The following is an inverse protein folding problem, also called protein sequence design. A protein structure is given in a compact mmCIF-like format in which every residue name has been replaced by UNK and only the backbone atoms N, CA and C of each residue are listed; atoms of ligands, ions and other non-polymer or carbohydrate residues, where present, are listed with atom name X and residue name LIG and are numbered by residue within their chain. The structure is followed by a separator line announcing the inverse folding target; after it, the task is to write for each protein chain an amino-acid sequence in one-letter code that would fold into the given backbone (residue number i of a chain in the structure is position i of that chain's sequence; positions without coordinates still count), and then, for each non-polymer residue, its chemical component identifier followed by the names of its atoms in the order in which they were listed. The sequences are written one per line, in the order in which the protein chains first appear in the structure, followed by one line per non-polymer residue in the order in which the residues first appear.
data_IF_006637491947
#
_entry.id   IF_006637491947
#
_cell.length_a   1.000
_cell.length_b   1.000
_cell.length_c   1.000
_cell.angle_alpha   90.00
_cell.angle_beta   90.00
_cell.angle_gamma   90.00
#
_symmetry.space_group_name_H-M   'P 1'
#
loop_
_entity.id
_entity.type
_entity.pdbx_description
1 polymer ?
#
# COMPACT_ATOMS: atom_id res chain seq x y z
N UNK A 1 -9.44 7.67 -1.05
CA UNK A 1 -10.13 7.42 -2.00
C UNK A 1 -11.15 6.57 -1.66
N UNK A 2 -12.70 6.59 -2.53
CA UNK A 2 -13.63 5.54 -1.72
C UNK A 2 -13.65 4.43 -2.52
N UNK A 3 -13.74 3.14 -1.49
CA UNK A 3 -13.64 2.11 -2.07
C UNK A 3 -12.03 0.99 -1.67
N UNK A 4 -11.32 2.47 -0.92
CA UNK A 4 -9.70 1.75 -0.42
C UNK A 4 -10.50 2.00 1.31
N UNK A 5 -9.71 0.56 1.79
CA UNK A 5 -10.64 0.33 3.24
C UNK A 5 -9.30 0.36 3.78
N UNK A 6 -9.34 0.20 5.28
CA UNK A 6 -7.92 -0.19 6.10
C UNK A 6 -7.14 -1.14 5.47
N UNK A 7 -7.98 -2.45 5.40
CA UNK A 7 -7.56 -3.64 4.48
C UNK A 7 -6.01 -3.79 3.52
N UNK A 8 -5.82 -2.10 2.92
CA UNK A 8 -4.74 -1.58 1.91
C UNK A 8 -3.58 -1.39 2.61
N UNK A 9 -3.93 -0.58 4.44
CA UNK A 9 -2.26 -0.42 4.85
C UNK A 9 -1.59 -1.56 4.80
N UNK A 10 -0.65 -1.61 5.02
CA UNK A 10 0.43 -3.01 4.75
C UNK A 10 0.21 -3.81 3.85
N UNK A 11 -0.72 -3.94 3.13
CA UNK A 11 -1.31 -4.66 2.12
C UNK A 11 0.00 -4.77 1.00
N UNK A 12 0.28 -6.00 0.63
CA UNK A 12 1.69 -5.91 -0.34
C UNK A 12 0.70 -5.82 -1.91
N UNK A 13 1.38 -5.03 -2.66
CA UNK A 13 1.21 -4.91 -4.00
C UNK A 13 1.62 -6.03 -5.14
N UNK A 14 0.84 -7.04 -5.27
CA UNK A 14 0.76 -8.61 -6.18
C UNK A 14 -0.12 -8.45 -6.76
N UNK A 15 0.03 -9.28 -7.74
CA UNK A 15 -0.99 -9.71 -8.90
C UNK A 15 -2.55 -9.68 -8.66
N UNK A 16 -2.98 -9.96 -7.20
CA UNK A 16 -4.62 -9.72 -6.74
C UNK A 16 -4.14 -8.77 -6.73
N UNK A 17 -4.06 -7.89 -5.77
CA UNK A 17 -3.75 -6.41 -4.93
C UNK A 17 -4.37 -5.79 -6.40
N UNK A 18 -3.37 -6.04 -7.52
CA UNK A 18 -3.60 -4.97 -8.76
C UNK A 18 -4.99 -5.78 -9.91
N UNK A 19 -5.52 -6.47 -9.48
CA UNK A 19 -6.55 -6.63 -9.82
C UNK A 19 -7.67 -6.58 -9.45
N UNK A 20 -7.54 -6.49 -7.97
CA UNK A 20 -8.83 -5.90 -6.98
C UNK A 20 -8.71 -4.28 -6.94
N UNK A 21 -7.36 -3.55 -7.30
CA UNK A 21 -7.72 -2.17 -7.89
C UNK A 21 -7.91 -1.41 -9.13
N UNK A 22 -8.30 -2.77 -10.41
CA UNK A 22 -8.72 -2.67 -11.43
C UNK A 22 -10.66 -2.93 -10.92
N UNK A 23 -10.83 -3.35 -10.13
CA UNK A 23 -12.10 -3.65 -9.84
C UNK A 23 -12.41 -2.71 -8.78
N UNK A 24 -11.84 -1.74 -8.34
CA UNK A 24 -12.32 -0.61 -7.33
C UNK A 24 -12.25 0.32 -8.45
N UNK A 25 -11.38 0.41 -9.43
CA UNK A 25 -11.37 1.51 -10.37
C UNK A 25 -12.86 1.40 -11.12
N UNK A 26 -13.00 0.37 -11.75
CA UNK A 26 -14.44 -0.29 -12.38
C UNK A 26 -15.44 0.41 -11.33
N UNK A 27 -15.39 0.29 -10.03
CA UNK A 27 -16.36 0.48 -9.42
C UNK A 27 -16.74 1.98 -8.54
N UNK A 28 -15.58 2.63 -7.90
CA UNK A 28 -15.71 3.79 -7.51
C UNK A 28 -14.30 4.81 -8.75
N UNK A 29 -14.03 4.56 -9.24
CA UNK A 29 -13.62 5.82 -10.06
C UNK A 29 -11.84 6.08 -10.17
N UNK A 30 -11.50 5.58 -9.12
CA UNK A 30 -10.25 5.22 -8.41
C UNK A 30 -8.99 5.13 -9.84
N UNK A 31 -8.04 5.74 -9.07
CA UNK A 31 -6.78 5.80 -10.57
C UNK A 31 -6.61 4.30 -9.68
N UNK A 32 -6.14 3.32 -10.17
CA UNK A 32 -5.80 2.07 -9.91
C UNK A 32 -3.86 2.35 -9.79
N UNK A 33 -3.06 2.79 -10.45
CA UNK A 33 -2.33 3.53 -10.09
C UNK A 33 -1.18 4.16 -9.10
N UNK A 34 -3.05 4.76 -8.13
CA UNK A 34 -2.75 5.52 -6.92
C UNK A 34 -2.64 7.05 -7.42
N UNK A 35 -2.42 7.90 -8.39
CA UNK A 35 -2.37 9.31 -8.90
C UNK A 35 -3.59 10.10 -8.39
N UNK A 36 -3.11 11.45 -7.99
CA UNK A 36 -4.27 11.99 -7.32
C UNK A 36 -4.15 12.14 -5.74
N UNK A 37 -3.26 11.26 -5.47
CA UNK A 37 -3.25 11.24 -3.87
C UNK A 37 -3.78 10.16 -3.27
N UNK A 38 -4.53 9.40 -3.76
CA UNK A 38 -5.79 7.90 -3.49
C UNK A 38 -4.90 6.72 -2.58
N UNK A 39 -3.55 6.51 -2.65
CA UNK A 39 -2.81 5.91 -1.69
C UNK A 39 -1.31 6.07 -2.36
N UNK A 40 -0.46 5.53 -1.21
CA UNK A 40 0.83 6.20 -1.39
C UNK A 40 1.37 4.23 -1.43
N UNK A 41 2.56 4.23 -1.51
CA UNK A 41 3.19 3.05 -2.00
C UNK A 41 4.90 3.17 -1.45
N UNK A 42 5.32 2.42 -0.68
CA UNK A 42 6.55 2.20 -0.23
C UNK A 42 7.31 0.36 -0.83
N UNK A 43 8.19 0.54 -1.40
CA UNK A 43 9.28 -0.24 -2.03
C UNK A 43 10.29 -0.72 -1.27
N UNK A 44 9.96 -1.68 -0.88
CA UNK A 44 10.63 -2.74 0.08
C UNK A 44 12.24 -3.72 -0.63
N UNK A 45 12.32 -3.92 -2.09
CA UNK A 45 12.83 -4.41 -2.54
C UNK A 45 12.77 -4.57 -4.17
N UNK A 46 14.27 -4.47 -4.18
CA UNK A 46 13.77 -3.88 -6.12
C UNK A 46 15.57 -4.50 -6.90
N UNK A 47 15.32 -4.82 -7.92
CA UNK A 47 16.96 -5.73 -8.79
C UNK A 47 17.93 -5.07 -8.45
N UNK A 48 17.86 -3.32 -8.09
CA UNK A 48 18.83 -2.41 -7.67
C UNK A 48 19.46 -2.19 -6.43
N UNK A 49 18.18 -2.75 -5.83
CA UNK A 49 18.44 -3.19 -4.00
C UNK A 49 20.06 -4.31 -3.59
N UNK A 50 21.04 -3.89 -3.04
CA UNK A 50 22.05 -4.61 -2.54
C UNK A 50 21.37 -5.91 -1.73
N UNK A 51 20.32 -4.91 -0.66
CA UNK A 51 19.73 -5.78 0.10
C UNK A 51 17.79 -5.22 0.30
N UNK A 52 17.10 -5.92 0.99
CA UNK A 52 15.72 -6.09 1.30
C UNK A 52 15.36 -5.48 2.13
N UNK A 53 14.77 -4.58 2.53
CA UNK A 53 14.01 -3.54 3.35
C UNK A 53 13.06 -4.47 3.90
N UNK A 54 13.48 -5.49 5.62
CA UNK A 54 12.13 -5.67 6.18
C UNK A 54 11.78 -5.14 7.24
N UNK A 55 10.56 -4.69 6.98
CA UNK A 55 9.64 -4.12 8.11
C UNK A 55 9.42 -5.34 9.04
N UNK A 56 10.00 -4.69 10.64
CA UNK A 56 9.93 -5.87 11.72
C UNK A 56 9.00 -5.50 12.71
N UNK A 57 8.59 -3.76 12.88
CA UNK A 57 7.14 -3.12 13.69
C UNK A 57 6.68 -2.31 12.34
N UNK A 58 5.71 -2.64 12.56
CA UNK A 58 4.55 -1.29 11.95
C UNK A 58 3.35 -1.23 12.78
N UNK A 59 2.58 0.03 12.62
CA UNK A 59 1.29 0.56 13.15
C UNK A 59 0.53 0.97 12.35
N UNK A 60 -1.07 0.86 12.30
CA UNK A 60 -1.90 1.27 11.22
C UNK A 60 -2.23 2.33 12.05
N UNK A 61 -2.61 3.60 11.28
CA UNK A 61 -3.79 4.48 12.30
C UNK A 61 -4.44 5.21 11.15
N UNK A 62 -5.84 4.73 11.57
CA UNK A 62 -6.68 4.85 10.74
C UNK A 62 -8.23 5.52 11.02
N UNK A 63 -8.57 6.68 10.47
CA UNK A 63 -9.46 7.93 10.59
C UNK A 63 -10.73 7.42 9.98
N UNK A 64 -11.34 6.49 9.98
CA UNK A 64 -12.73 6.29 9.43
C UNK A 64 -12.64 6.10 7.76
N UNK A 65 -11.70 7.65 7.16
CA UNK A 65 -11.94 7.40 5.35
C UNK A 65 -10.74 7.73 4.80
N UNK A 66 -9.79 7.42 5.53
CA UNK A 66 -7.86 7.52 4.93
C UNK A 66 -7.23 6.83 6.49
N UNK A 67 -6.21 6.47 6.21
CA UNK A 67 -5.03 6.33 7.10
C UNK A 67 -3.83 5.86 6.40
N UNK A 68 -2.75 5.62 7.40
CA UNK A 68 -1.61 5.87 7.42
C UNK A 68 -1.07 4.06 7.96
N UNK A 69 0.03 3.42 7.10
CA UNK A 69 0.48 1.82 7.78
C UNK A 69 2.11 2.43 7.94
N UNK A 70 2.02 2.65 9.07
CA UNK A 70 3.53 3.35 10.16
C UNK A 70 4.29 2.48 10.18
N UNK A 71 5.62 2.48 9.42
CA UNK A 71 6.70 1.76 9.45
C UNK A 71 7.57 2.13 10.88
N UNK A 72 7.61 1.76 12.09
CA UNK A 72 7.98 2.13 13.05
C UNK A 72 9.46 1.17 12.89
N UNK A 73 9.96 0.17 12.47
CA UNK A 73 11.31 -0.21 12.55
C UNK A 73 11.39 -1.42 11.66
N UNK A 74 12.38 -1.12 10.72
CA UNK A 74 13.06 -1.76 9.67
C UNK A 74 14.34 -2.32 9.67
N UNK A 75 14.73 -3.10 9.09
CA UNK A 75 16.38 -3.43 8.99
C UNK A 75 16.76 -4.02 7.54
N UNK A 76 17.76 -3.95 6.89
CA UNK A 76 18.57 -4.60 5.75
C UNK A 76 18.72 -5.92 6.04
N UNK A 77 18.05 -6.62 5.23
CA UNK A 77 18.79 -7.83 5.05
C UNK A 77 18.96 -8.76 3.83
#
# INVERSE_FOLDING_TARGET
AEGLGREWLGRKVDKKAAEELERLSREYGINPCGEGGEFDTFVTNCPLFQRRIEIRRASIAWRGYSGFFIIEEASLV
#
